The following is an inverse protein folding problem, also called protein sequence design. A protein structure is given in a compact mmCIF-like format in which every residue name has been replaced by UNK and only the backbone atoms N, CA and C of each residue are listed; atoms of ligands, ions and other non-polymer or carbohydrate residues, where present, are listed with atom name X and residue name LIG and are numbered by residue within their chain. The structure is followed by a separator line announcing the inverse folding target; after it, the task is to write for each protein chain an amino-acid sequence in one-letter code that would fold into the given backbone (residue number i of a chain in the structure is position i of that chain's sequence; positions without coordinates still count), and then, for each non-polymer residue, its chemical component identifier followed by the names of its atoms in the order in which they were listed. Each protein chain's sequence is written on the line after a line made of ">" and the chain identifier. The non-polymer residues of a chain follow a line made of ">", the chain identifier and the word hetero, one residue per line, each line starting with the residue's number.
data_IF_591965823734
#
_entry.id   IF_591965823734
#
_cell.length_a   1.000
_cell.length_b   1.000
_cell.length_c   1.000
_cell.angle_alpha   90.00
_cell.angle_beta   90.00
_cell.angle_gamma   90.00
#
_symmetry.space_group_name_H-M   'P 1'
#
loop_
_entity.id
_entity.type
_entity.pdbx_description
1 polymer ?
#
# COMPACT_ATOMS: atom_id res chain seq x y z
N UNK A 1 -13.78 -1.25 19.31
CA UNK A 1 -12.74 -1.23 19.03
C UNK A 1 -12.54 0.15 18.00
N UNK A 2 -13.08 -0.13 16.81
CA UNK A 2 -12.63 0.32 15.40
C UNK A 2 -13.39 1.85 15.85
N UNK A 3 -14.65 2.05 16.22
CA UNK A 3 -14.92 3.33 16.37
C UNK A 3 -14.04 3.86 17.49
N UNK A 4 -13.45 3.83 18.56
CA UNK A 4 -12.81 4.36 19.28
C UNK A 4 -11.38 4.67 18.72
N UNK A 5 -11.03 3.77 17.61
CA UNK A 5 -9.19 4.11 17.43
C UNK A 5 -9.90 5.33 16.38
N UNK A 6 -11.05 5.33 15.87
CA UNK A 6 -11.41 6.56 14.63
C UNK A 6 -11.29 8.03 15.89
N UNK A 7 -12.17 7.86 16.99
CA UNK A 7 -12.83 8.88 18.19
C UNK A 7 -11.04 9.30 18.67
N UNK A 8 -10.46 8.37 18.67
CA UNK A 8 -9.04 8.67 19.54
C UNK A 8 -8.58 9.16 18.49
N UNK A 9 -7.96 8.59 17.28
CA UNK A 9 -6.49 8.97 16.99
C UNK A 9 -7.14 9.53 15.02
N UNK A 10 -8.31 9.48 15.15
CA UNK A 10 -8.65 10.09 13.65
C UNK A 10 -8.31 8.43 12.12
N UNK A 11 -7.38 7.57 13.13
CA UNK A 11 -6.70 6.42 12.47
C UNK A 11 -7.59 5.29 12.81
N UNK A 12 -8.59 4.02 11.48
CA UNK A 12 -8.19 2.65 11.79
C UNK A 12 -8.11 1.68 10.82
N UNK A 13 -7.54 0.98 11.42
CA UNK A 13 -6.92 -0.23 10.32
C UNK A 13 -7.83 -1.51 10.55
N UNK A 14 -8.36 -1.85 9.28
CA UNK A 14 -9.42 -2.84 8.89
C UNK A 14 -8.70 -3.88 8.06
N UNK A 15 -8.41 -5.24 9.19
CA UNK A 15 -7.91 -5.99 8.66
C UNK A 15 -9.22 -7.13 7.73
N UNK A 16 -8.56 -7.16 6.91
CA UNK A 16 -9.37 -7.60 5.33
C UNK A 16 -9.91 -9.05 5.67
N UNK A 17 -9.50 -9.61 6.33
CA UNK A 17 -10.38 -10.92 6.61
C UNK A 17 -11.28 -10.96 7.67
N UNK A 18 -11.31 -9.81 7.93
CA UNK A 18 -12.69 -9.83 9.01
C UNK A 18 -13.82 -9.65 8.32
N UNK A 19 -13.64 -8.62 7.55
CA UNK A 19 -14.48 -7.29 6.51
C UNK A 19 -14.64 -8.12 4.92
N UNK A 20 -14.04 -9.17 4.32
CA UNK A 20 -14.21 -10.01 2.81
C UNK A 20 -14.06 -11.44 3.83
N UNK A 21 -15.74 -12.44 3.38
CA UNK A 21 -15.02 -13.54 3.95
C UNK A 21 -14.56 -14.28 2.87
N UNK A 22 -14.57 -13.85 1.27
CA UNK A 22 -14.11 -14.11 0.53
C UNK A 22 -12.77 -14.54 0.17
N UNK A 23 -11.81 -13.39 0.81
CA UNK A 23 -10.93 -13.39 1.00
C UNK A 23 -10.11 -14.62 2.18
N UNK A 24 -11.01 -14.67 3.44
CA UNK A 24 -10.87 -15.43 4.29
C UNK A 24 -11.25 -16.82 3.76
N UNK A 25 -11.70 -17.21 3.00
CA UNK A 25 -11.59 -18.63 2.52
C UNK A 25 -10.63 -18.63 1.64
N UNK A 26 -10.33 -18.15 1.04
CA UNK A 26 -8.80 -18.25 0.06
C UNK A 26 -7.73 -17.82 0.67
N UNK A 27 -7.52 -17.60 2.11
CA UNK A 27 -6.19 -17.72 2.68
C UNK A 27 -5.27 -18.93 2.53
N UNK A 28 -6.12 -19.82 2.88
CA UNK A 28 -5.55 -21.05 2.98
C UNK A 28 -4.59 -22.04 1.58
N UNK A 29 -5.42 -21.65 0.51
CA UNK A 29 -5.07 -21.84 -0.23
C UNK A 29 -4.02 -20.99 -1.15
N UNK A 30 -3.71 -19.40 -0.78
CA UNK A 30 -3.18 -19.07 -0.67
C UNK A 30 -1.90 -19.26 -0.30
N UNK A 31 -1.67 -19.62 1.07
CA UNK A 31 -0.33 -20.21 1.79
C UNK A 31 -0.18 -21.25 1.18
N UNK A 32 -0.79 -22.34 0.57
CA UNK A 32 -0.44 -23.35 -0.06
C UNK A 32 0.29 -23.65 -1.30
N UNK A 33 0.07 -22.33 -1.99
CA UNK A 33 0.58 -22.50 -2.97
C UNK A 33 1.77 -21.58 -3.29
N UNK A 34 1.88 -20.77 -1.85
CA UNK A 34 3.49 -20.42 -1.92
C UNK A 34 3.50 -18.87 -3.49
N UNK A 35 2.67 -18.54 -4.54
CA UNK A 35 3.22 -17.77 -5.34
C UNK A 35 1.96 -16.50 -4.96
N UNK A 36 2.47 -15.57 -6.12
CA UNK A 36 1.54 -14.37 -6.19
C UNK A 36 0.22 -14.74 -7.13
N UNK A 37 -0.86 -14.48 -6.45
CA UNK A 37 -1.96 -14.80 -7.33
C UNK A 37 -2.96 -13.66 -7.80
N UNK A 38 -4.04 -13.79 -8.55
CA UNK A 38 -4.94 -12.54 -8.22
C UNK A 38 -6.02 -12.28 -7.41
N UNK A 39 -5.43 -13.16 -5.81
CA UNK A 39 -6.47 -12.82 -4.42
C UNK A 39 -5.24 -11.26 -4.12
N UNK A 40 -3.63 -11.54 -4.45
CA UNK A 40 -3.01 -10.14 -3.68
C UNK A 40 -3.53 -9.03 -4.53
N UNK A 41 -3.78 -8.93 -5.77
CA UNK A 41 -4.31 -8.19 -6.10
C UNK A 41 -5.43 -7.14 -5.78
N UNK A 42 -6.59 -8.14 -4.70
CA UNK A 42 -7.70 -7.32 -4.31
C UNK A 42 -7.64 -6.68 -3.42
N UNK A 43 -6.75 -6.52 -2.31
CA UNK A 43 -6.89 -6.26 -1.28
C UNK A 43 -7.59 -4.76 -1.52
N UNK A 44 -6.32 -3.67 -1.97
CA UNK A 44 -7.14 -2.18 -2.18
C UNK A 44 -8.55 -2.07 -2.49
N UNK A 45 -9.03 -3.16 -3.88
CA UNK A 45 -10.47 -2.97 -4.28
C UNK A 45 -11.85 -3.54 -3.47
N UNK A 46 -11.60 -4.26 -2.11
CA UNK A 46 -12.30 -4.95 -1.65
C UNK A 46 -12.65 -3.73 -0.12
N UNK A 47 -11.92 -2.48 0.22
CA UNK A 47 -12.18 -2.10 0.90
C UNK A 47 -13.93 -1.79 1.29
N UNK A 48 -14.42 -2.19 2.24
CA UNK A 48 -15.95 -2.08 2.33
C UNK A 48 -16.46 -0.10 2.97
N UNK A 49 -15.46 0.64 3.01
CA UNK A 49 -16.15 1.76 3.25
C UNK A 49 -16.44 2.60 2.16
N UNK A 50 -15.53 2.00 0.69
CA UNK A 50 -15.66 2.41 -0.73
C UNK A 50 -15.21 4.21 -0.17
N UNK A 51 -13.76 4.20 0.14
CA UNK A 51 -13.72 5.97 0.58
C UNK A 51 -13.17 6.60 -0.88
N UNK A 52 -13.54 7.61 -0.72
CA UNK A 52 -13.79 8.89 -1.89
C UNK A 52 -12.34 9.42 -2.32
N UNK A 53 -10.73 9.02 -1.17
CA UNK A 53 -9.44 9.15 -1.63
C UNK A 53 -9.16 8.24 -1.16
N UNK A 54 -8.55 7.23 -2.50
CA UNK A 54 -7.36 6.25 -1.78
C UNK A 54 -5.94 6.27 -2.28
N UNK A 55 -4.97 5.81 -1.62
CA UNK A 55 -3.89 6.26 -2.03
C UNK A 55 -3.45 4.75 -1.89
N UNK A 56 -2.78 3.83 -3.01
CA UNK A 56 -2.70 2.53 -3.07
C UNK A 56 -1.04 2.19 -4.06
N UNK A 57 -0.44 1.56 -2.62
CA UNK A 57 0.86 1.26 -2.96
C UNK A 57 1.30 -0.41 -3.48
N UNK A 58 1.83 -0.26 -5.35
CA UNK A 58 1.80 -1.59 -5.63
C UNK A 58 3.50 -2.19 -5.91
N UNK A 59 3.75 -3.37 -6.14
CA UNK A 59 5.08 -3.52 -5.74
C UNK A 59 5.18 -3.55 -7.11
N UNK A 60 5.30 -3.75 -8.46
CA UNK A 60 5.62 -3.32 -10.14
C UNK A 60 4.60 -2.60 -10.76
N UNK A 61 5.08 -2.04 -11.67
CA UNK A 61 4.62 -0.98 -12.74
C UNK A 61 3.01 -1.68 -14.09
N UNK A 62 3.22 -2.84 -13.73
CA UNK A 62 2.65 -3.52 -14.79
C UNK A 62 0.94 -3.52 -13.96
N UNK A 63 1.38 -4.14 -12.44
CA UNK A 63 0.10 -3.14 -11.50
C UNK A 63 -0.54 -2.17 -11.46
N UNK A 64 0.08 -0.84 -11.78
CA UNK A 64 0.52 0.14 -11.27
C UNK A 64 -0.97 0.82 -12.63
N UNK A 65 -0.53 0.35 -13.66
CA UNK A 65 -1.33 0.33 -15.38
C UNK A 65 -2.29 0.29 -15.05
N UNK A 66 -2.67 -1.22 -14.51
CA UNK A 66 -4.05 -2.44 -14.17
C UNK A 66 -5.12 -1.33 -13.31
N UNK A 67 -4.81 -1.01 -12.05
CA UNK A 67 -4.97 -0.18 -11.30
C UNK A 67 -5.35 1.28 -11.58
N UNK A 68 -4.34 2.26 -12.50
CA UNK A 68 -4.49 3.33 -13.11
C UNK A 68 -6.00 3.20 -14.09
N UNK A 69 -6.01 2.41 -14.86
CA UNK A 69 -7.10 2.22 -15.74
C UNK A 69 -8.31 1.21 -15.16
N UNK A 70 -8.25 1.06 -14.31
CA UNK A 70 -9.84 0.77 -13.54
C UNK A 70 -10.06 2.32 -12.35
N UNK A 71 -9.69 2.60 -12.05
CA UNK A 71 -9.61 4.02 -11.24
C UNK A 71 -10.13 5.00 -12.21
N UNK A 72 -9.61 5.31 -13.26
CA UNK A 72 -9.58 6.28 -13.94
C UNK A 72 -11.50 6.55 -14.24
N UNK A 73 -12.25 5.48 -14.32
CA UNK A 73 -13.82 4.85 -14.37
C UNK A 73 -14.77 4.80 -13.33
N UNK A 74 -13.86 4.92 -12.02
CA UNK A 74 -14.39 5.09 -10.93
C UNK A 74 -15.35 6.15 -10.35
N UNK A 75 -14.92 6.82 -10.98
CA UNK A 75 -14.83 8.71 -10.00
C UNK A 75 -14.51 8.84 -9.22
N UNK A 76 -13.63 7.90 -8.31
CA UNK A 76 -12.91 8.44 -7.27
C UNK A 76 -11.77 8.93 -7.19
N UNK A 77 -11.11 9.83 -5.98
CA UNK A 77 -9.74 10.54 -6.21
C UNK A 77 -8.56 9.17 -6.07
N UNK A 78 -7.80 9.20 -6.33
CA UNK A 78 -6.78 7.68 -6.41
C UNK A 78 -5.37 8.94 -6.59
N UNK A 79 -4.46 8.04 -5.92
CA UNK A 79 -3.21 7.87 -6.34
C UNK A 79 -2.25 6.59 -6.15
N UNK A 80 -2.11 6.23 -7.18
CA UNK A 80 -1.03 4.78 -7.03
C UNK A 80 0.53 5.40 -7.38
N UNK A 81 1.17 4.61 -5.90
CA UNK A 81 2.65 4.74 -5.74
C UNK A 81 3.27 3.37 -5.85
N UNK A 82 4.82 3.59 -6.64
CA UNK A 82 5.61 2.48 -6.87
C UNK A 82 6.94 3.33 -6.66
N UNK A 83 7.96 2.79 -5.80
CA UNK A 83 9.06 2.77 -5.40
C UNK A 83 9.98 2.48 -7.04
N UNK A 84 10.77 2.76 -7.93
CA UNK A 84 11.46 1.98 -8.73
C UNK A 84 12.50 1.21 -8.22
N UNK A 85 12.71 1.18 -6.73
CA UNK A 85 13.53 -0.04 -6.14
C UNK A 85 12.61 -1.25 -5.86
N UNK A 86 11.50 -1.23 -6.06
CA UNK A 86 10.37 -2.28 -5.40
C UNK A 86 9.60 -2.33 -4.75
N UNK A 87 9.45 -0.93 -3.86
CA UNK A 87 8.97 -1.23 -2.71
C UNK A 87 7.41 -0.43 -2.99
N UNK A 88 6.49 -0.95 -2.82
CA UNK A 88 4.97 -0.44 -3.22
C UNK A 88 4.58 0.34 -1.88
N UNK A 89 5.14 1.57 -1.71
CA UNK A 89 4.73 2.71 -1.08
C UNK A 89 6.18 3.71 -1.75
N UNK A 90 6.07 5.07 -1.22
CA UNK A 90 7.07 6.32 -1.34
C UNK A 90 8.34 5.86 -0.24
N UNK A 91 9.10 5.13 -1.36
CA UNK A 91 10.25 5.02 -0.36
C UNK A 91 11.45 5.93 -0.65
N UNK A 92 11.96 6.70 0.43
CA UNK A 92 13.21 7.67 0.33
C UNK A 92 14.52 6.95 -0.12
N UNK A 93 14.88 5.94 -0.73
CA UNK A 93 15.90 5.18 -1.16
C UNK A 93 15.89 5.42 -2.88
N UNK A 94 14.70 5.47 -3.01
CA UNK A 94 14.83 5.98 -4.90
C UNK A 94 13.62 6.73 -5.32
N UNK A 95 13.60 7.14 -6.35
CA UNK A 95 12.79 7.96 -7.41
C UNK A 95 11.75 7.17 -7.12
N UNK A 96 10.14 7.54 -6.74
CA UNK A 96 9.41 6.85 -7.36
C UNK A 96 8.29 7.05 -8.54
N UNK A 97 7.62 6.30 -9.00
CA UNK A 97 6.35 6.93 -9.98
C UNK A 97 5.08 6.72 -9.21
N UNK A 98 4.03 7.71 -9.71
CA UNK A 98 2.60 8.39 -8.97
C UNK A 98 2.09 7.74 -10.22
N UNK A 99 1.01 7.74 -10.12
CA UNK A 99 -0.47 7.75 -10.88
C UNK A 99 -1.64 8.23 -10.53
N UNK A 100 -2.14 9.42 -11.38
CA UNK A 100 -3.82 9.32 -10.33
C UNK A 100 -4.40 10.18 -11.11
N UNK A 101 -5.49 10.88 -10.67
CA UNK A 101 -6.85 11.18 -11.95
C UNK A 101 -6.14 12.56 -12.78
N UNK A 102 -5.21 13.00 -12.67
CA UNK A 102 -4.33 14.25 -13.12
C UNK A 102 -3.18 13.90 -13.86
N UNK A 103 -2.64 12.58 -13.89
CA UNK A 103 -1.78 12.06 -14.74
C UNK A 103 -1.23 11.31 -13.66
N UNK A 104 0.34 11.02 -14.48
CA UNK A 104 1.52 10.23 -14.11
C UNK A 104 2.67 11.17 -13.85
N UNK A 105 3.76 10.73 -13.36
CA UNK A 105 5.38 11.33 -13.44
C UNK A 105 6.04 10.59 -12.41
N UNK A 106 7.26 10.68 -12.52
CA UNK A 106 8.19 9.94 -11.27
C UNK A 106 8.67 11.41 -10.65
N UNK A 107 8.91 11.05 -9.39
CA UNK A 107 9.16 11.43 -8.14
C UNK A 107 10.57 11.41 -7.54
N UNK A 108 11.49 12.34 -7.28
CA UNK A 108 12.61 12.29 -6.81
C UNK A 108 11.94 12.52 -4.83
N UNK A 109 12.60 11.66 -4.15
CA UNK A 109 12.45 12.25 -2.18
C UNK A 109 12.37 13.79 -1.97
N UNK A 110 13.47 14.26 -2.77
CA UNK A 110 13.71 15.58 -2.59
C UNK A 110 12.51 16.51 -2.82
N UNK A 111 12.16 16.27 -4.01
CA UNK A 111 10.62 17.32 -4.61
C UNK A 111 9.39 17.41 -3.59
N UNK A 112 9.58 16.31 -2.78
CA UNK A 112 8.18 16.08 -1.32
C UNK A 112 9.03 16.57 -0.24
N UNK A 113 10.46 17.20 -0.16
CA UNK A 113 10.36 17.65 0.82
C UNK A 113 11.44 16.96 1.67
N UNK A 114 11.89 15.28 1.41
CA UNK A 114 12.88 14.55 2.07
C UNK A 114 14.00 14.52 1.29
N UNK A 115 15.45 14.46 1.82
CA UNK A 115 16.26 13.85 2.00
C UNK A 115 16.05 12.54 1.48
N UNK A 116 17.07 11.93 0.69
CA UNK A 116 17.39 10.11 0.32
C UNK A 116 17.96 9.55 1.67
N UNK A 117 17.65 8.63 1.84
CA UNK A 117 18.37 7.58 2.72
C UNK A 117 19.02 6.40 1.81
N UNK A 118 19.87 6.04 2.80
CA UNK A 118 20.71 4.50 2.55
C UNK A 118 19.48 3.45 2.52
N UNK A 119 19.46 2.15 1.93
CA UNK A 119 18.30 1.57 2.18
C UNK A 119 18.67 0.84 3.08
N UNK A 120 19.61 0.69 4.01
CA UNK A 120 20.55 -0.01 5.28
C UNK A 120 19.91 1.07 6.43
N UNK A 121 19.44 2.00 6.34
CA UNK A 121 19.25 3.18 7.69
C UNK A 121 17.73 2.58 7.41
N UNK A 122 17.12 1.91 6.73
CA UNK A 122 15.39 1.91 7.40
C UNK A 122 15.93 0.45 7.17
N UNK A 123 16.23 -0.24 7.79
CA UNK A 123 16.25 -1.70 7.82
C UNK A 123 15.61 -1.58 9.42
N UNK A 124 14.53 -2.83 9.64
CA UNK A 124 13.53 -2.67 10.98
C UNK A 124 14.50 -4.38 11.62
N UNK A 125 15.92 -4.52 11.16
CA UNK A 125 16.25 -5.94 12.25
C UNK A 125 15.57 -7.14 11.74
N UNK A 126 16.12 -8.25 12.42
CA UNK A 126 15.67 -9.24 11.50
C UNK A 126 14.37 -10.05 12.22
N UNK A 127 13.90 -9.79 13.59
CA UNK A 127 12.77 -10.02 13.77
C UNK A 127 11.61 -8.97 14.15
N UNK A 128 10.60 -9.65 14.20
CA UNK A 128 8.74 -8.58 14.21
C UNK A 128 9.56 -7.96 15.72
N UNK A 129 9.72 -8.52 16.90
CA UNK A 129 10.15 -8.06 17.85
C UNK A 129 11.18 -6.37 18.11
N UNK A 130 12.42 -6.78 17.43
CA UNK A 130 13.29 -5.80 16.64
C UNK A 130 12.59 -5.00 15.73
N UNK A 131 12.07 -5.48 15.07
CA UNK A 131 11.02 -4.23 14.08
C UNK A 131 10.16 -3.36 14.94
N UNK A 132 9.26 -3.66 15.52
CA UNK A 132 8.60 -3.12 16.20
C UNK A 132 9.11 -2.29 17.58
N UNK A 133 10.22 -2.29 18.56
CA UNK A 133 11.16 -1.66 18.79
C UNK A 133 12.01 -0.38 18.15
N UNK A 134 12.34 -0.36 17.39
CA UNK A 134 12.82 0.29 16.16
C UNK A 134 12.28 1.26 16.04
N UNK A 135 10.44 0.95 15.41
CA UNK A 135 9.39 1.99 15.09
C UNK A 135 8.90 2.66 16.37
N UNK A 136 9.30 2.45 17.45
CA UNK A 136 8.59 2.91 18.76
C UNK A 136 9.62 4.58 18.82
N UNK A 137 10.64 4.87 18.56
CA UNK A 137 11.84 5.60 19.03
C UNK A 137 11.94 6.55 17.56
#
# INVERSE_FOLDING_TARGET
>A
RLQQSLEESGVAYLHAPFFSPALKSVGPVRRALGVRTFFNMLGPLVNPVLPRYQLLGVYNLKLARLYNYMYQQSGVNYTIVHSLDGYDEVSLTSPFKALNNRGEGIYLPEEIGFGRVAEEELSGGNTVTEAAAIFQF
#
